data_IF_619022121284
#
_entry.id   IF_619022121284
#
_cell.length_a   1.000
_cell.length_b   1.000
_cell.length_c   1.000
_cell.angle_alpha   90.00
_cell.angle_beta   90.00
_cell.angle_gamma   90.00
#
_symmetry.space_group_name_H-M   'P 1'
#
loop_
_entity.id
_entity.type
_entity.pdbx_description
1 polymer ?
#
# COMPACT_ATOMS: atom_id res chain seq x y z
N UNK A 1 -26.54 -38.84 31.66
CA UNK A 1 -27.44 -39.32 33.22
C UNK A 1 -28.80 -38.77 33.26
N UNK A 2 -29.28 -38.26 31.98
CA UNK A 2 -30.54 -37.32 32.47
C UNK A 2 -30.77 -36.39 33.49
N UNK A 3 -29.79 -36.22 34.36
CA UNK A 3 -29.44 -35.24 35.33
C UNK A 3 -29.16 -33.37 34.99
N UNK A 4 -29.52 -33.09 35.86
CA UNK A 4 -28.97 -31.73 35.44
C UNK A 4 -27.79 -31.72 35.75
N UNK A 5 -26.46 -31.05 34.96
CA UNK A 5 -25.25 -30.47 34.99
C UNK A 5 -25.24 -29.13 35.20
N UNK A 6 -24.47 -28.73 36.19
CA UNK A 6 -23.40 -27.06 35.90
C UNK A 6 -23.00 -26.69 34.36
N UNK A 7 -23.07 -26.10 33.63
CA UNK A 7 -22.22 -26.02 32.74
C UNK A 7 -21.40 -24.81 33.17
N UNK A 8 -20.24 -24.95 32.41
CA UNK A 8 -19.25 -23.80 32.27
C UNK A 8 -19.25 -22.91 31.44
N UNK A 9 -19.18 -21.37 31.45
CA UNK A 9 -19.23 -20.61 31.30
C UNK A 9 -17.60 -19.98 30.44
N UNK A 10 -17.13 -19.91 29.24
CA UNK A 10 -15.79 -18.81 28.59
C UNK A 10 -15.84 -17.86 28.20
N UNK A 11 -15.92 -16.57 28.61
CA UNK A 11 -15.71 -16.14 27.61
C UNK A 11 -14.63 -15.50 26.92
N UNK A 12 -14.77 -15.08 25.78
CA UNK A 12 -13.14 -14.98 25.14
C UNK A 12 -13.33 -13.85 24.07
N UNK A 13 -11.99 -12.61 24.38
CA UNK A 13 -12.01 -11.93 23.46
C UNK A 13 -10.83 -11.71 23.10
N UNK A 14 -10.29 -12.58 21.38
CA UNK A 14 -8.78 -12.58 21.11
C UNK A 14 -8.17 -11.41 20.68
N UNK A 15 -8.57 -10.19 20.27
CA UNK A 15 -8.35 -8.74 20.10
C UNK A 15 -8.49 -7.90 21.11
N UNK A 16 -9.72 -8.07 21.62
CA UNK A 16 -10.38 -6.72 22.89
C UNK A 16 -11.19 -6.33 22.03
N UNK A 17 -11.41 -4.49 22.34
CA UNK A 17 -11.82 -3.75 21.45
C UNK A 17 -10.97 -3.40 20.48
N UNK A 18 -11.82 -2.85 19.04
CA UNK A 18 -11.28 -2.58 17.60
C UNK A 18 -10.44 -1.16 18.16
N UNK A 19 -10.74 -0.88 18.35
CA UNK A 19 -10.63 0.67 18.47
C UNK A 19 -8.80 0.69 19.73
N UNK A 20 -9.07 -0.41 20.82
CA UNK A 20 -7.36 -0.26 21.43
C UNK A 20 -6.69 -1.25 20.70
N UNK A 21 -7.35 -2.43 19.87
CA UNK A 21 -6.20 -2.83 18.97
C UNK A 21 -5.82 -2.44 18.03
N UNK A 22 -6.66 -1.18 17.22
CA UNK A 22 -5.82 -0.29 16.43
C UNK A 22 -4.72 0.90 17.17
N UNK A 23 -4.84 1.06 18.09
CA UNK A 23 -3.81 2.11 18.77
C UNK A 23 -2.49 1.09 19.34
N UNK A 24 -2.92 -0.15 19.73
CA UNK A 24 -1.52 -0.92 19.93
C UNK A 24 -1.04 -0.91 18.19
N UNK A 25 -1.75 -1.27 17.19
CA UNK A 25 -1.10 -1.27 16.04
C UNK A 25 -0.18 -0.29 15.64
N UNK A 26 -0.59 1.06 15.14
CA UNK A 26 -0.24 2.05 15.31
C UNK A 26 1.01 2.75 16.19
N UNK A 27 1.19 2.40 17.34
CA UNK A 27 2.12 2.03 18.15
C UNK A 27 3.22 1.06 17.78
N UNK A 28 3.21 0.46 17.77
CA UNK A 28 3.68 -1.28 17.23
C UNK A 28 4.78 -1.10 15.98
N UNK A 29 4.05 -0.79 15.07
CA UNK A 29 4.42 -0.47 14.11
C UNK A 29 4.74 1.05 13.48
N UNK A 30 4.75 2.05 14.54
CA UNK A 30 5.04 3.16 14.93
C UNK A 30 4.12 4.28 13.59
N UNK A 31 3.14 3.52 13.13
CA UNK A 31 2.62 4.07 11.86
C UNK A 31 2.82 3.53 10.41
N UNK A 32 4.07 2.81 10.68
CA UNK A 32 4.75 1.85 9.28
C UNK A 32 4.10 0.75 9.05
N UNK A 33 3.23 0.57 8.56
CA UNK A 33 1.90 -0.38 8.58
C UNK A 33 2.95 -1.13 7.73
N UNK A 34 2.25 -2.90 7.56
CA UNK A 34 2.83 -3.56 6.22
C UNK A 34 1.92 -3.21 5.53
N UNK A 35 2.30 -4.14 4.41
CA UNK A 35 1.65 -4.00 3.07
C UNK A 35 0.19 -3.93 2.90
N UNK A 36 -0.44 -5.35 3.82
CA UNK A 36 -1.76 -5.69 3.44
C UNK A 36 -2.25 -4.63 4.74
N UNK A 37 -1.81 -4.34 5.73
CA UNK A 37 -2.81 -3.17 6.45
C UNK A 37 -2.78 -1.74 6.47
N UNK A 38 -1.72 -1.42 5.66
CA UNK A 38 -1.13 -0.05 4.94
C UNK A 38 -2.86 0.68 4.56
N UNK A 39 -3.13 1.84 5.03
CA UNK A 39 -4.56 2.47 4.38
C UNK A 39 -4.44 3.15 3.06
N UNK A 40 -3.00 3.40 2.19
CA UNK A 40 -2.52 3.31 1.00
C UNK A 40 -1.64 2.34 1.20
N UNK A 41 -1.45 1.56 -0.19
CA UNK A 41 -0.44 0.95 -0.43
C UNK A 41 0.56 0.73 -1.44
N UNK A 42 -0.10 2.10 -2.49
CA UNK A 42 0.66 2.21 -3.37
C UNK A 42 0.37 3.68 -3.65
N UNK A 43 1.84 4.56 -4.18
CA UNK A 43 0.92 5.79 -4.62
C UNK A 43 2.20 6.23 -5.97
N UNK A 44 0.98 6.08 -6.91
CA UNK A 44 1.99 6.85 -8.25
C UNK A 44 2.17 8.11 -8.34
N UNK A 45 3.46 8.37 -9.11
CA UNK A 45 4.38 9.65 -9.19
C UNK A 45 4.41 10.18 -10.47
N UNK A 46 3.65 10.81 -10.95
CA UNK A 46 3.68 11.38 -12.37
C UNK A 46 5.05 12.60 -12.37
N UNK A 47 5.97 12.68 -13.32
CA UNK A 47 6.67 13.37 -13.16
C UNK A 47 6.10 14.40 -13.68
N UNK A 48 5.17 14.93 -14.73
CA UNK A 48 4.42 15.70 -14.47
C UNK A 48 2.93 15.80 -15.22
N UNK A 49 2.20 16.65 -15.90
CA UNK A 49 1.03 16.22 -16.01
C UNK A 49 0.68 15.64 -17.56
N UNK A 50 1.66 15.53 -18.31
CA UNK A 50 1.78 14.63 -19.55
C UNK A 50 1.79 13.37 -19.21
N UNK A 51 1.90 12.87 -17.91
CA UNK A 51 2.18 11.30 -17.57
C UNK A 51 0.90 11.29 -17.14
N UNK A 52 -0.32 11.72 -16.73
CA UNK A 52 -1.16 11.43 -15.78
C UNK A 52 -2.34 10.35 -16.26
N UNK A 53 -2.09 10.35 -17.76
CA UNK A 53 -2.93 9.65 -18.35
C UNK A 53 -2.30 7.97 -18.09
N UNK A 54 -0.66 8.14 -17.95
CA UNK A 54 -0.44 6.48 -17.83
C UNK A 54 -0.66 6.34 -16.83
N UNK A 55 -0.27 7.01 -15.69
CA UNK A 55 -0.89 7.24 -13.86
C UNK A 55 -1.80 6.60 -13.75
N UNK A 56 -2.70 6.95 -13.82
CA UNK A 56 -3.73 6.80 -14.09
C UNK A 56 -4.21 5.35 -14.35
N UNK A 57 -3.79 4.90 -15.85
CA UNK A 57 -3.75 3.77 -16.10
C UNK A 57 -2.84 2.67 -14.99
N UNK A 58 -1.83 3.06 -14.65
CA UNK A 58 -1.10 2.27 -13.25
C UNK A 58 -1.78 1.88 -12.33
N UNK A 59 -2.83 3.14 -11.53
CA UNK A 59 -3.67 2.88 -10.63
C UNK A 59 -4.77 2.10 -10.97
N UNK A 60 -5.12 1.90 -12.13
CA UNK A 60 -6.34 1.15 -12.57
C UNK A 60 -6.27 -0.06 -13.32
N UNK A 61 -4.73 -0.73 -13.22
CA UNK A 61 -4.12 -2.16 -13.35
C UNK A 61 -3.99 -2.74 -11.71
N UNK A 62 -3.51 -1.44 -10.71
CA UNK A 62 -3.56 -2.07 -9.84
C UNK A 62 -4.84 -2.12 -8.73
N UNK A 63 -5.81 -1.41 -9.01
CA UNK A 63 -7.11 -1.46 -8.28
C UNK A 63 -7.70 -2.62 -8.85
N UNK A 64 -7.94 -3.14 -10.08
CA UNK A 64 -8.05 -4.52 -10.62
C UNK A 64 -7.77 -5.56 -9.88
N UNK A 65 -6.27 -5.37 -9.08
CA UNK A 65 -5.71 -5.97 -8.47
C UNK A 65 -6.10 -6.47 -6.81
N UNK A 66 -7.36 -5.51 -6.39
CA UNK A 66 -7.26 -5.27 -4.86
C UNK A 66 -6.43 -4.18 -4.00
N UNK A 67 -5.77 -3.47 -5.19
CA UNK A 67 -4.79 -2.57 -4.36
C UNK A 67 -4.87 -1.29 -3.99
N UNK A 68 -4.77 -1.00 -2.85
CA UNK A 68 -5.18 0.30 -2.27
C UNK A 68 -4.39 1.46 -2.79
N UNK A 69 -4.76 2.35 -4.00
CA UNK A 69 -3.61 3.34 -4.87
C UNK A 69 -4.30 4.67 -4.72
N UNK A 70 -3.23 5.56 -4.55
CA UNK A 70 -3.96 6.77 -5.48
C UNK A 70 -2.50 7.42 -6.51
N UNK A 71 -2.63 8.48 -6.98
CA UNK A 71 -2.39 9.24 -8.01
C UNK A 71 -2.21 10.35 -7.30
N UNK A 72 -0.73 11.12 -7.43
CA UNK A 72 0.15 12.34 -6.96
C UNK A 72 -0.12 13.20 -7.53
N UNK A 73 -1.65 13.61 -8.21
CA UNK A 73 -1.75 14.70 -9.28
C UNK A 73 -1.13 16.17 -8.97
N UNK A 74 -0.30 16.50 -7.80
CA UNK A 74 -0.42 17.65 -7.75
C UNK A 74 1.03 18.24 -8.28
N UNK A 75 1.02 19.56 -9.02
CA UNK A 75 2.32 20.69 -9.65
C UNK A 75 3.52 20.46 -9.06
N UNK A 76 4.21 19.74 -7.84
CA UNK A 76 5.54 19.50 -7.31
C UNK A 76 6.27 18.85 -8.07
N UNK A 77 7.61 19.48 -7.24
CA UNK A 77 8.98 18.63 -8.04
C UNK A 77 8.66 17.45 -6.99
N UNK A 78 9.59 16.11 -7.94
CA UNK A 78 9.15 15.03 -7.71
C UNK A 78 9.79 14.51 -6.41
N UNK A 79 10.86 15.17 -5.76
CA UNK A 79 11.57 15.05 -4.56
C UNK A 79 10.08 15.57 -3.46
N UNK A 80 9.41 16.53 -3.82
CA UNK A 80 8.30 16.89 -2.39
C UNK A 80 7.21 16.20 -2.69
N UNK A 81 6.65 15.09 -3.59
CA UNK A 81 5.92 14.26 -3.77
C UNK A 81 6.79 13.18 -3.29
N UNK A 82 7.60 12.78 -3.20
CA UNK A 82 8.39 11.59 -2.76
C UNK A 82 8.63 11.65 -1.21
N UNK A 83 9.16 12.49 -1.03
CA UNK A 83 8.88 13.11 0.63
C UNK A 83 7.39 13.29 1.39
N UNK A 84 6.72 14.01 0.91
CA UNK A 84 4.86 13.91 1.12
C UNK A 84 5.04 11.82 1.61
N UNK A 85 5.20 11.59 0.52
CA UNK A 85 4.64 10.23 0.71
C UNK A 85 5.33 9.09 1.80
N UNK A 86 7.01 9.44 1.68
CA UNK A 86 7.94 8.80 2.76
C UNK A 86 7.61 9.56 4.24
N UNK A 87 6.83 10.68 4.66
CA UNK A 87 6.23 11.15 5.64
C UNK A 87 4.78 10.13 6.03
N UNK A 88 3.95 10.10 4.93
CA UNK A 88 3.24 9.49 5.33
C UNK A 88 2.70 8.04 5.26
N UNK A 89 4.44 7.19 5.20
CA UNK A 89 4.82 6.03 5.32
C UNK A 89 4.20 4.65 4.38
N UNK A 90 3.78 5.49 2.90
CA UNK A 90 3.53 4.88 2.50
C UNK A 90 4.41 3.75 1.42
N UNK A 91 3.94 2.06 1.43
CA UNK A 91 5.21 1.09 1.44
C UNK A 91 5.57 0.92 0.17
N UNK A 92 5.03 1.62 -1.03
CA UNK A 92 5.33 1.60 -2.03
C UNK A 92 5.29 3.08 -3.22
N UNK A 93 5.74 3.93 -3.78
CA UNK A 93 6.18 4.88 -4.46
C UNK A 93 6.57 4.26 -6.07
N UNK A 94 5.85 4.63 -7.04
CA UNK A 94 5.68 4.51 -8.63
C UNK A 94 5.80 5.77 -9.26
N UNK A 95 6.91 5.80 -9.40
CA UNK A 95 7.52 6.97 -10.42
C UNK A 95 7.75 6.46 -11.83
N UNK A 96 6.49 7.57 -12.62
CA UNK A 96 5.88 7.63 -14.26
C UNK A 96 6.94 8.84 -14.39
N UNK A 97 7.52 8.61 -15.71
CA UNK A 97 8.03 9.49 -16.70
C UNK A 97 7.38 9.71 -18.14
N UNK A 98 7.96 9.86 -18.88
CA UNK A 98 7.91 9.56 -20.29
C UNK A 98 8.45 8.19 -20.84
N UNK A 99 10.30 7.84 -20.24
CA UNK A 99 10.44 6.67 -20.49
C UNK A 99 9.64 5.49 -20.34
N UNK A 100 8.94 5.72 -18.86
CA UNK A 100 8.13 4.74 -18.53
C UNK A 100 7.05 4.70 -18.84
N UNK A 101 5.96 5.18 -19.66
CA UNK A 101 5.04 5.29 -20.05
C UNK A 101 5.17 4.55 -21.60
N UNK A 102 5.91 4.83 -22.16
CA UNK A 102 6.53 4.37 -23.52
C UNK A 102 6.75 2.59 -23.57
N UNK A 103 7.60 2.90 -22.08
CA UNK A 103 8.10 1.01 -22.00
C UNK A 103 6.83 0.47 -21.29
N UNK A 104 5.81 0.97 -20.83
CA UNK A 104 4.86 0.04 -19.91
C UNK A 104 5.39 -0.63 -19.08
N UNK A 105 6.26 0.66 -18.21
CA UNK A 105 7.33 -0.19 -16.87
C UNK A 105 6.68 0.70 -15.78
N UNK A 106 6.95 0.49 -14.52
CA UNK A 106 7.06 1.84 -13.47
C UNK A 106 8.28 1.64 -12.45
N UNK A 107 8.51 2.93 -12.74
CA UNK A 107 10.05 3.26 -11.56
C UNK A 107 10.05 2.92 -9.93
N UNK A 108 10.02 1.63 -9.12
CA UNK A 108 9.58 1.35 -7.92
C UNK A 108 10.72 1.86 -6.56
N UNK A 109 10.24 2.46 -6.17
CA UNK A 109 10.63 2.75 -4.82
C UNK A 109 9.82 2.15 -3.23
N UNK A 110 10.31 1.35 -2.33
CA UNK A 110 9.98 1.08 -1.42
C UNK A 110 10.29 1.96 -0.26
N UNK A 111 9.13 2.41 1.00
CA UNK A 111 9.62 2.96 1.38
C UNK A 111 10.96 2.29 2.74
N UNK A 112 11.05 0.78 2.71
CA UNK A 112 12.01 0.25 3.60
C UNK A 112 13.52 0.05 2.57
N UNK A 113 13.59 -0.06 1.75
CA UNK A 113 14.58 -0.41 0.87
C UNK A 113 15.35 0.87 -0.25
N UNK A 114 14.46 1.55 -0.09
CA UNK A 114 14.01 2.82 -1.38
C UNK A 114 14.31 2.52 -2.81
N UNK A 115 15.13 3.01 -3.42
CA UNK A 115 14.84 2.76 -4.93
C UNK A 115 15.27 1.33 -5.60
N UNK A 116 13.95 0.57 -6.03
CA UNK A 116 14.17 -0.41 -6.46
C UNK A 116 14.95 -0.90 -8.31
N UNK A 117 14.24 0.20 -8.57
CA UNK A 117 14.68 0.55 -10.48
C UNK A 117 13.29 0.72 -10.96
N UNK A 118 13.81 -0.03 -12.08
CA UNK A 118 12.12 0.25 -13.32
C UNK A 118 12.07 -1.49 -13.43
N UNK A 119 10.75 -1.88 -13.36
CA UNK A 119 10.24 -2.68 -13.53
C UNK A 119 9.19 -2.99 -14.32
N UNK A 120 8.36 -3.81 -15.22
CA UNK A 120 7.36 -4.42 -15.84
C UNK A 120 6.29 -3.90 -15.17
N UNK A 121 5.07 -3.14 -15.10
CA UNK A 121 3.66 -2.76 -14.55
C UNK A 121 3.04 -4.27 -13.97
N UNK A 122 3.18 -5.07 -15.15
CA UNK A 122 2.14 -6.28 -14.90
C UNK A 122 3.25 -7.33 -13.90
N UNK A 123 4.58 -7.08 -13.68
CA UNK A 123 5.49 -7.91 -12.39
C UNK A 123 5.37 -7.29 -11.29
N UNK A 124 5.21 -5.52 -10.93
CA UNK A 124 5.19 -5.31 -9.87
C UNK A 124 3.39 -5.32 -9.30
N UNK A 125 2.48 -5.44 -10.32
CA UNK A 125 1.22 -5.57 -9.77
C UNK A 125 1.39 -7.46 -9.17
N UNK A 126 2.08 -8.35 -9.80
CA UNK A 126 1.98 -9.44 -9.26
C UNK A 126 2.95 -9.90 -8.11
N UNK A 127 4.01 -8.85 -7.57
CA UNK A 127 4.53 -8.52 -6.86
C UNK A 127 3.71 -8.31 -5.17
N UNK A 128 3.11 -7.21 -5.93
CA UNK A 128 2.52 -6.65 -4.59
C UNK A 128 1.21 -7.51 -4.23
N UNK A 129 0.91 -7.75 -4.85
CA UNK A 129 -0.30 -9.09 -4.51
C UNK A 129 0.27 -9.69 -3.92
N UNK A 130 0.83 -10.50 -4.56
CA UNK A 130 1.51 -12.00 -3.61
C UNK A 130 2.04 -11.49 -2.00
N UNK A 131 1.97 -10.30 -1.80
CA UNK A 131 2.63 -9.58 -0.87
C UNK A 131 1.71 -8.81 0.17
N UNK A 132 0.48 -8.89 0.09
CA UNK A 132 -0.41 -8.87 0.28
C UNK A 132 -1.45 -10.15 0.95
N UNK A 133 -0.98 -10.72 0.50
CA UNK A 133 -2.11 -12.04 0.99
C UNK A 133 -1.14 -13.01 1.91
N UNK A 134 0.25 -12.73 1.53
CA UNK A 134 1.37 -13.19 2.81
C UNK A 134 1.08 -12.47 4.40
#
# INVERSE_FOLDING_TARGET
>A
DGQEHQPYMVHRALLGSLERFFGILIEHYAGAFPLWLAPEQVRVLPLSDKQLDYARRVAGELQAGDVRVTVDEAADKLGAKIRRAQLEKIPYMLVVGGREAEAGVVAVRSRETGDQGTVPLADFVKRVRTETLA
#
